data_IF_530685323702
#
_entry.id   IF_530685323702
#
_cell.length_a   1.000
_cell.length_b   1.000
_cell.length_c   1.000
_cell.angle_alpha   90.00
_cell.angle_beta   90.00
_cell.angle_gamma   90.00
#
_symmetry.space_group_name_H-M   'P 1'
#
loop_
_entity.id
_entity.type
_entity.pdbx_description
1 polymer ?
#
# COMPACT_ATOMS: atom_id res chain seq x y z
N UNK A 1 15.25 -23.10 -11.20
CA UNK A 1 14.37 -23.05 -11.44
C UNK A 1 13.33 -21.98 -10.81
N UNK A 2 12.80 -21.02 -10.74
CA UNK A 2 12.48 -20.16 -9.91
C UNK A 2 10.80 -19.34 -11.04
N UNK A 3 9.69 -20.18 -9.85
CA UNK A 3 8.48 -19.89 -10.66
C UNK A 3 8.56 -18.43 -10.51
N UNK A 4 8.21 -18.19 -11.69
CA UNK A 4 7.83 -16.31 -12.47
C UNK A 4 6.14 -16.59 -11.50
N UNK A 5 5.81 -15.88 -10.76
CA UNK A 5 4.64 -15.96 -10.46
C UNK A 5 4.13 -14.54 -11.68
N UNK A 6 3.65 -15.21 -12.58
CA UNK A 6 2.88 -14.30 -13.39
C UNK A 6 1.69 -13.13 -12.61
N UNK A 7 1.99 -12.34 -11.54
CA UNK A 7 1.22 -11.70 -11.20
C UNK A 7 -0.13 -10.98 -12.14
N UNK A 8 -1.14 -11.91 -12.45
CA UNK A 8 -2.28 -11.61 -13.61
C UNK A 8 -2.79 -10.05 -13.16
N UNK A 9 -2.46 -9.14 -13.64
CA UNK A 9 -2.65 -8.00 -13.41
C UNK A 9 -4.35 -8.27 -14.34
N UNK A 10 -5.25 -8.06 -13.75
CA UNK A 10 -6.48 -8.33 -14.27
C UNK A 10 -6.87 -6.61 -15.39
N UNK A 11 -6.47 -7.21 -16.14
CA UNK A 11 -6.88 -5.63 -17.37
C UNK A 11 -8.30 -5.75 -17.84
N UNK A 12 -9.07 -5.45 -17.14
CA UNK A 12 -10.37 -5.02 -16.98
C UNK A 12 -10.71 -4.25 -18.76
N UNK A 13 -11.25 -4.98 -19.83
CA UNK A 13 -11.26 -4.56 -21.05
C UNK A 13 -12.16 -3.67 -21.45
N UNK A 14 -13.27 -3.62 -20.39
CA UNK A 14 -13.93 -2.22 -20.24
C UNK A 14 -13.31 -0.53 -20.21
N UNK A 15 -11.90 -0.39 -19.67
CA UNK A 15 -11.50 1.03 -19.48
C UNK A 15 -10.40 1.07 -20.15
N UNK A 16 -10.47 2.27 -20.80
CA UNK A 16 -9.19 3.04 -21.50
C UNK A 16 -8.19 3.38 -21.20
N UNK A 17 -7.19 3.15 -21.38
CA UNK A 17 -6.03 4.27 -20.93
C UNK A 17 -5.18 3.89 -19.83
N UNK A 18 -5.90 3.69 -18.66
CA UNK A 18 -5.29 3.40 -17.27
C UNK A 18 -4.99 1.86 -16.16
N UNK A 19 -3.95 1.45 -16.24
CA UNK A 19 -3.40 0.59 -15.55
C UNK A 19 -3.89 0.70 -14.31
N UNK A 20 -4.89 -0.66 -13.77
CA UNK A 20 -5.20 -0.93 -12.01
C UNK A 20 -4.67 -1.79 -11.60
N UNK A 21 -4.33 -1.51 -10.74
CA UNK A 21 -3.52 -2.39 -9.91
C UNK A 21 -4.79 -2.79 -8.56
N UNK A 22 -5.42 -4.12 -8.65
CA UNK A 22 -6.39 -4.77 -7.36
C UNK A 22 -5.24 -5.38 -6.43
N UNK A 23 -5.80 -5.82 -5.83
CA UNK A 23 -5.59 -6.41 -4.24
C UNK A 23 -4.43 -5.79 -3.33
N UNK A 24 -3.63 -6.86 -3.12
CA UNK A 24 -2.84 -6.49 -1.82
C UNK A 24 -1.26 -6.40 -2.79
N UNK A 25 -0.52 -5.46 -2.06
CA UNK A 25 1.32 -5.59 -2.61
C UNK A 25 2.10 -5.32 -1.85
N UNK A 26 3.38 -5.93 -1.69
CA UNK A 26 4.35 -5.87 -0.87
C UNK A 26 5.08 -4.79 -1.28
N UNK A 27 5.27 -3.97 0.12
CA UNK A 27 6.05 -2.45 0.04
C UNK A 27 7.18 -2.38 1.27
N UNK A 28 7.93 -1.73 1.21
CA UNK A 28 8.80 -1.46 2.00
C UNK A 28 8.65 -0.36 3.03
N UNK A 29 8.05 0.18 4.17
CA UNK A 29 8.08 1.46 4.35
C UNK A 29 9.06 2.57 4.58
N UNK A 30 8.75 3.71 4.29
CA UNK A 30 10.33 4.52 3.95
C UNK A 30 10.07 5.79 5.00
N UNK A 31 8.92 6.06 5.42
CA UNK A 31 8.19 7.44 6.51
C UNK A 31 7.28 6.97 7.06
N UNK A 32 6.98 7.42 8.34
CA UNK A 32 6.33 7.13 9.25
C UNK A 32 5.91 8.63 9.89
N UNK A 33 6.68 9.55 9.94
CA UNK A 33 6.37 10.96 10.53
C UNK A 33 5.35 11.53 10.28
N UNK A 34 3.85 11.07 10.31
CA UNK A 34 2.76 11.43 9.82
C UNK A 34 2.41 13.12 10.16
N UNK A 35 2.36 14.20 9.72
CA UNK A 35 1.68 15.42 10.21
C UNK A 35 0.76 15.86 10.96
N UNK A 36 0.03 14.91 10.23
CA UNK A 36 -1.45 14.54 10.74
C UNK A 36 -1.98 13.94 11.64
N UNK A 37 -1.27 13.18 12.32
CA UNK A 37 -1.28 12.09 13.79
C UNK A 37 -2.22 11.20 13.17
N UNK A 38 -2.59 10.67 12.29
CA UNK A 38 -3.09 9.11 11.94
C UNK A 38 -2.44 8.07 11.62
N UNK A 39 -1.49 7.97 12.14
CA UNK A 39 -0.53 6.55 11.59
C UNK A 39 -0.12 6.29 10.27
N UNK A 40 -0.60 7.27 9.08
CA UNK A 40 -0.34 6.83 7.50
C UNK A 40 1.55 6.80 7.70
N UNK A 41 1.56 6.02 6.48
CA UNK A 41 3.33 5.73 5.93
C UNK A 41 3.07 6.15 4.84
N UNK A 42 4.52 6.16 4.13
CA UNK A 42 4.94 6.03 2.75
C UNK A 42 5.86 5.04 2.72
N UNK A 43 5.63 4.25 1.17
CA UNK A 43 6.34 3.29 1.49
C UNK A 43 6.95 3.04 -0.20
N UNK A 44 7.59 2.02 -0.37
CA UNK A 44 7.94 1.71 -1.94
C UNK A 44 7.49 0.29 -1.96
N UNK A 45 6.82 0.59 -2.99
CA UNK A 45 5.90 -0.82 -3.83
C UNK A 45 6.53 -1.12 -5.25
N UNK A 46 7.76 -1.48 -5.20
CA UNK A 46 8.69 -2.01 -6.57
C UNK A 46 7.74 -3.05 -7.94
N UNK A 47 6.72 -3.47 -7.31
CA UNK A 47 5.64 -3.95 -8.56
C UNK A 47 4.59 -3.16 -8.83
N UNK A 48 4.45 -1.84 -8.53
CA UNK A 48 3.69 -1.24 -9.02
C UNK A 48 4.30 0.32 -9.23
N UNK A 49 4.81 0.82 -8.16
CA UNK A 49 5.67 2.23 -8.79
C UNK A 49 6.74 1.74 -8.89
N UNK A 50 8.01 1.26 -9.10
CA UNK A 50 9.49 1.21 -9.54
C UNK A 50 9.88 1.79 -8.20
N UNK A 51 10.67 2.60 -8.21
CA UNK A 51 11.32 3.13 -7.43
C UNK A 51 10.41 4.62 -6.98
N UNK A 52 9.60 4.68 -7.48
CA UNK A 52 9.11 6.29 -6.61
C UNK A 52 8.01 5.46 -5.30
N UNK A 53 8.27 6.26 -4.34
CA UNK A 53 7.68 6.41 -3.23
C UNK A 53 5.76 6.58 -3.15
N UNK A 54 5.41 5.99 -2.63
CA UNK A 54 3.87 6.56 -2.43
C UNK A 54 3.22 7.68 -1.67
N UNK A 55 2.24 8.00 -1.99
CA UNK A 55 2.15 9.17 -1.15
C UNK A 55 1.61 8.72 0.48
N UNK A 56 1.33 9.49 1.14
CA UNK A 56 0.34 8.93 2.68
C UNK A 56 -0.35 8.12 2.30
N UNK A 57 -0.38 6.66 2.93
CA UNK A 57 -1.08 5.64 2.66
C UNK A 57 -1.75 5.30 4.38
N UNK A 58 -2.93 5.37 3.98
CA UNK A 58 -4.16 5.37 5.21
C UNK A 58 -3.74 3.96 6.09
N UNK A 59 -3.63 3.72 7.19
CA UNK A 59 -3.68 2.68 7.69
C UNK A 59 -5.30 1.77 7.68
N UNK A 60 -5.06 0.14 7.30
CA UNK A 60 -6.60 -0.24 7.27
C UNK A 60 -5.93 -1.09 8.94
N UNK A 61 -6.49 -0.26 10.33
CA UNK A 61 -6.35 -0.78 11.50
C UNK A 61 -8.21 -1.46 11.57
N UNK A 62 -7.75 -2.40 12.50
CA UNK A 62 -8.75 -3.52 12.61
C UNK A 62 -9.80 -3.59 13.70
N UNK A 63 -9.22 -1.69 14.15
CA UNK A 63 -10.80 -1.79 15.10
C UNK A 63 -9.83 -0.02 15.80
N UNK A 64 -10.68 1.18 15.14
CA UNK A 64 -10.32 2.39 15.74
C UNK A 64 -11.58 3.19 16.35
N UNK A 65 -12.30 3.61 17.77
CA UNK A 65 -12.93 4.32 18.40
C UNK A 65 -12.43 5.60 19.28
N UNK A 66 -13.25 6.32 19.53
CA UNK A 66 -12.81 7.53 20.16
C UNK A 66 -12.21 7.39 21.43
N UNK A 67 -10.79 7.41 21.45
CA UNK A 67 -10.26 7.22 22.86
C UNK A 67 -9.59 5.46 23.25
N UNK A 68 -10.11 4.96 22.02
CA UNK A 68 -9.46 3.11 21.98
C UNK A 68 -9.97 2.34 20.46
N UNK A 69 -8.91 1.49 20.47
CA UNK A 69 -8.21 1.54 19.26
C UNK A 69 -6.58 0.52 19.01
N UNK A 70 -6.36 0.55 18.34
CA UNK A 70 -4.88 -0.26 17.93
C UNK A 70 -4.43 1.17 16.76
N UNK A 71 -3.62 1.26 17.49
CA UNK A 71 -2.43 2.59 17.38
C UNK A 71 -0.75 1.74 16.92
N UNK A 72 -0.81 1.18 16.11
CA UNK A 72 0.76 0.63 15.59
C UNK A 72 1.10 1.44 14.47
N UNK A 73 2.31 1.66 13.91
CA UNK A 73 2.82 2.30 13.24
C UNK A 73 4.00 1.64 12.78
N UNK A 74 4.04 0.82 11.94
CA UNK A 74 5.52 0.77 11.56
C UNK A 74 6.62 1.67 10.97
N UNK A 75 8.09 0.95 11.56
CA UNK A 75 9.12 1.65 11.30
C UNK A 75 9.64 1.42 10.34
N UNK A 76 10.19 2.68 9.76
CA UNK A 76 11.11 2.42 8.22
C UNK A 76 11.98 1.76 7.87
N UNK A 77 11.55 0.90 7.23
CA UNK A 77 12.52 -0.67 6.47
C UNK A 77 11.51 -2.00 6.80
N UNK A 78 10.05 -1.57 7.72
CA UNK A 78 9.65 -2.92 7.91
C UNK A 78 8.71 -3.33 6.36
N UNK A 79 8.48 -4.59 6.72
CA UNK A 79 7.52 -4.55 5.26
C UNK A 79 6.20 -4.73 6.13
N UNK A 80 5.53 -4.30 4.57
CA UNK A 80 4.14 -4.36 5.16
C UNK A 80 2.88 -4.54 3.46
N UNK A 81 2.47 -4.75 3.69
CA UNK A 81 1.03 -5.21 2.61
C UNK A 81 0.14 -4.14 1.96
N UNK A 82 -0.13 -3.44 1.35
CA UNK A 82 -0.53 -2.02 0.65
C UNK A 82 -1.82 -2.25 -0.48
N UNK A 83 -2.87 -1.50 -0.42
CA UNK A 83 -4.05 -1.94 -1.26
C UNK A 83 -4.02 -0.19 -2.24
N UNK A 84 -4.10 -0.43 -3.68
CA UNK A 84 -5.04 0.83 -3.86
C UNK A 84 -6.07 1.28 -3.90
N UNK A 85 -6.81 2.18 -3.83
CA UNK A 85 -8.63 2.51 -3.32
C UNK A 85 -8.77 2.81 -5.23
N UNK A 86 -9.53 1.47 -5.03
CA UNK A 86 -10.40 1.18 -6.24
C UNK A 86 -8.99 0.49 -7.40
N UNK A 87 -8.52 0.37 -7.24
CA UNK A 87 -7.12 -0.33 -7.89
C UNK A 87 -6.25 1.29 -8.96
N UNK A 88 -6.15 2.32 -7.95
CA UNK A 88 -5.72 3.32 -8.76
C UNK A 88 -3.90 3.14 -9.01
#
# INVERSE_FOLDING_TARGET
MTLGAATRQLTDPRQGGLTRHYGKHRAIVTDNEDPRGLGRIRARVPEVLGDVETGWALPCSPYAGDGAGLYAVPDPGAGVWIEFEAGD
#
